data_IF_092357983468
#
_entry.id   IF_092357983468
#
_cell.length_a   1.000
_cell.length_b   1.000
_cell.length_c   1.000
_cell.angle_alpha   90.00
_cell.angle_beta   90.00
_cell.angle_gamma   90.00
#
_symmetry.space_group_name_H-M   'P 1'
#
loop_
_entity.id
_entity.type
_entity.pdbx_description
1 polymer ?
#
# COMPACT_ATOMS: atom_id res chain seq x y z
N UNK A 1 3.04 -8.60 -29.98
CA UNK A 1 3.91 -8.99 -28.72
C UNK A 1 3.65 -9.36 -27.41
N UNK A 2 4.34 -10.42 -26.45
CA UNK A 2 3.80 -10.91 -25.20
C UNK A 2 5.35 -10.54 -24.27
N UNK A 3 4.76 -10.10 -23.00
CA UNK A 3 5.57 -10.18 -22.15
C UNK A 3 6.02 -11.19 -21.47
N UNK A 4 6.90 -11.74 -21.86
CA UNK A 4 7.63 -12.65 -21.73
C UNK A 4 8.79 -12.70 -20.60
N UNK A 5 8.98 -13.46 -19.31
CA UNK A 5 9.70 -12.89 -18.59
C UNK A 5 9.49 -11.11 -17.49
N UNK A 6 8.40 -10.83 -17.04
CA UNK A 6 8.28 -9.99 -15.90
C UNK A 6 6.89 -10.59 -15.29
N UNK A 7 6.82 -10.58 -13.96
CA UNK A 7 6.15 -11.20 -13.21
C UNK A 7 4.96 -10.23 -13.13
N UNK A 8 4.75 -9.21 -13.88
CA UNK A 8 3.96 -7.88 -13.54
C UNK A 8 2.48 -7.54 -14.85
N UNK A 9 1.20 -8.22 -14.54
CA UNK A 9 0.32 -8.57 -15.65
C UNK A 9 -0.12 -6.88 -15.75
N UNK A 10 0.16 -5.84 -14.73
CA UNK A 10 -0.98 -4.37 -14.45
C UNK A 10 -0.82 -3.48 -15.91
N UNK A 11 0.35 -3.28 -16.50
CA UNK A 11 0.54 -2.91 -17.32
C UNK A 11 0.12 -3.34 -18.81
N UNK A 12 0.56 -4.70 -19.28
CA UNK A 12 0.48 -5.66 -20.12
C UNK A 12 -0.25 -5.40 -21.16
N UNK A 13 -1.84 -4.94 -20.56
CA UNK A 13 -2.75 -4.51 -21.43
C UNK A 13 -2.33 -3.59 -22.07
N UNK A 14 -1.60 -2.18 -21.34
CA UNK A 14 -1.57 -0.98 -21.92
C UNK A 14 -0.58 -1.40 -23.34
N UNK A 15 0.54 -2.23 -22.58
CA UNK A 15 1.29 -2.22 -23.67
C UNK A 15 0.64 -2.88 -24.80
N UNK A 16 0.65 -4.18 -24.78
CA UNK A 16 -0.09 -5.12 -25.95
C UNK A 16 -0.89 -4.72 -26.79
N UNK A 17 -2.16 -4.49 -25.90
CA UNK A 17 -3.00 -3.64 -27.11
C UNK A 17 -3.24 -2.17 -27.37
N UNK A 18 -2.67 -1.52 -26.90
CA UNK A 18 -2.79 0.22 -26.75
C UNK A 18 -1.70 0.55 -26.77
N UNK A 19 -0.41 -0.18 -27.35
CA UNK A 19 0.68 0.35 -27.98
C UNK A 19 1.91 1.36 -27.22
N UNK A 20 1.17 1.43 -25.83
CA UNK A 20 2.50 2.50 -24.67
C UNK A 20 3.53 1.74 -24.75
N UNK A 21 4.23 3.06 -25.02
CA UNK A 21 5.46 3.33 -24.52
C UNK A 21 5.43 2.66 -23.26
N UNK A 22 6.65 2.11 -23.06
CA UNK A 22 7.05 1.85 -21.02
C UNK A 22 8.46 1.62 -20.90
N UNK A 23 8.76 1.94 -19.83
CA UNK A 23 9.76 1.70 -18.97
C UNK A 23 9.39 0.26 -18.05
N UNK A 24 9.82 -0.96 -17.75
CA UNK A 24 9.76 -1.86 -16.53
C UNK A 24 11.06 -2.13 -15.95
N UNK A 25 10.80 -2.10 -14.90
CA UNK A 25 11.68 -2.10 -14.03
C UNK A 25 11.15 -3.58 -12.78
N UNK A 26 12.21 -4.39 -12.29
CA UNK A 26 11.84 -5.47 -12.00
C UNK A 26 13.54 -5.93 -11.36
N UNK A 27 13.49 -5.95 -9.68
CA UNK A 27 14.39 -6.59 -8.84
C UNK A 27 15.00 -7.86 -9.40
N UNK A 28 14.67 -8.86 -9.74
CA UNK A 28 15.44 -9.93 -10.53
C UNK A 28 15.93 -10.30 -11.90
N UNK A 29 14.81 -9.88 -12.58
CA UNK A 29 15.11 -9.91 -13.71
C UNK A 29 15.25 -8.66 -15.31
N UNK A 30 15.31 -8.64 -16.47
CA UNK A 30 15.83 -8.17 -17.14
C UNK A 30 15.59 -8.70 -18.68
N UNK A 31 14.73 -7.55 -19.29
CA UNK A 31 14.47 -8.19 -20.99
C UNK A 31 14.25 -7.31 -21.91
N UNK A 32 15.66 -7.05 -22.48
CA UNK A 32 15.78 -5.66 -23.71
C UNK A 32 14.42 -5.45 -24.58
N UNK A 33 14.21 -6.58 -24.55
CA UNK A 33 12.84 -6.76 -25.74
C UNK A 33 11.59 -5.96 -25.45
N UNK A 34 11.57 -6.02 -24.29
CA UNK A 34 9.93 -5.19 -23.63
C UNK A 34 10.96 -4.03 -22.77
N UNK A 35 11.84 -3.19 -22.70
CA UNK A 35 12.73 -2.49 -21.85
C UNK A 35 12.40 -2.69 -20.78
N UNK A 36 12.50 -3.79 -20.42
CA UNK A 36 12.51 -4.91 -18.88
C UNK A 36 14.20 -4.47 -18.55
N UNK A 37 14.15 -3.46 -17.14
CA UNK A 37 15.01 -3.54 -16.54
C UNK A 37 15.86 -3.68 -15.03
N UNK A 38 16.45 -4.54 -14.88
CA UNK A 38 16.61 -5.16 -13.49
C UNK A 38 17.85 -4.04 -12.52
N UNK A 39 16.56 -3.75 -11.72
CA UNK A 39 17.00 -2.72 -10.87
C UNK A 39 16.25 -2.84 -9.30
N UNK A 40 17.12 -3.18 -8.34
CA UNK A 40 16.54 -3.05 -6.49
C UNK A 40 15.94 -1.91 -6.26
N UNK A 41 14.60 -1.58 -6.28
CA UNK A 41 14.59 -0.12 -5.90
C UNK A 41 14.35 0.01 -4.69
N UNK A 42 14.65 1.31 -4.52
CA UNK A 42 14.52 2.11 -2.85
C UNK A 42 14.24 3.56 -3.08
N UNK A 43 13.41 3.87 -1.90
CA UNK A 43 13.09 5.27 -2.25
C UNK A 43 14.07 6.11 -2.53
N UNK A 44 15.61 5.90 -1.71
CA UNK A 44 16.33 6.75 -2.27
C UNK A 44 17.36 6.35 -3.57
N UNK A 45 17.52 6.01 -4.73
CA UNK A 45 17.17 5.35 -5.82
C UNK A 45 16.60 5.88 -6.89
N UNK A 46 15.25 5.09 -6.94
CA UNK A 46 13.80 5.09 -7.87
C UNK A 46 14.10 6.31 -8.55
N UNK A 47 14.25 7.76 -8.10
CA UNK A 47 14.44 8.77 -8.74
C UNK A 47 15.38 8.78 -10.04
N UNK A 48 16.46 8.72 -9.10
CA UNK A 48 17.93 8.65 -10.41
C UNK A 48 17.68 7.26 -11.03
N UNK A 49 17.24 6.32 -11.33
CA UNK A 49 16.76 5.10 -11.97
C UNK A 49 15.97 5.93 -13.22
N UNK A 50 15.02 6.64 -12.69
CA UNK A 50 13.91 7.42 -13.28
C UNK A 50 14.61 8.42 -14.30
N UNK A 51 15.41 9.31 -14.05
CA UNK A 51 16.35 9.89 -14.66
C UNK A 51 16.97 9.42 -15.84
N UNK A 52 17.95 8.32 -15.35
CA UNK A 52 18.52 7.29 -16.34
C UNK A 52 18.26 7.06 -17.15
N UNK A 53 17.01 6.56 -17.21
CA UNK A 53 15.95 6.45 -18.40
C UNK A 53 15.04 7.22 -19.02
N UNK A 54 15.23 8.64 -19.14
CA UNK A 54 14.79 9.71 -19.32
C UNK A 54 12.97 9.34 -19.05
N UNK A 55 12.82 9.22 -18.05
CA UNK A 55 11.12 9.32 -17.34
C UNK A 55 10.76 10.47 -17.96
N UNK A 56 9.37 10.95 -17.93
CA UNK A 56 9.59 12.25 -18.47
C UNK A 56 8.67 13.04 -17.20
N UNK A 57 9.14 14.29 -16.56
CA UNK A 57 8.35 14.82 -15.34
C UNK A 57 6.72 14.57 -14.77
N UNK A 58 6.16 14.33 -16.35
CA UNK A 58 4.89 13.70 -15.74
C UNK A 58 4.28 12.91 -16.69
N UNK A 59 4.77 11.67 -16.37
CA UNK A 59 4.24 10.18 -16.99
C UNK A 59 2.28 10.10 -16.81
N UNK A 60 2.00 9.64 -18.04
CA UNK A 60 0.84 9.17 -18.09
C UNK A 60 0.04 8.24 -16.90
N UNK A 61 0.83 7.44 -16.33
CA UNK A 61 0.88 6.00 -15.61
C UNK A 61 1.79 5.77 -15.34
N UNK A 62 2.00 5.54 -13.65
CA UNK A 62 3.20 4.58 -12.84
C UNK A 62 2.52 3.64 -12.22
N UNK A 63 2.52 2.36 -12.55
CA UNK A 63 2.32 1.55 -11.27
C UNK A 63 3.59 0.84 -10.35
N UNK A 64 3.00 0.53 -9.10
CA UNK A 64 3.93 0.39 -8.16
C UNK A 64 3.34 -0.90 -7.67
N UNK A 65 4.36 -1.73 -7.85
CA UNK A 65 3.90 -3.25 -7.16
C UNK A 65 5.18 -4.30 -6.63
N UNK A 66 5.82 -3.93 -6.07
CA UNK A 66 7.00 -4.32 -5.10
C UNK A 66 6.86 -5.52 -3.94
N UNK A 67 5.78 -5.84 -3.75
CA UNK A 67 4.95 -6.67 -2.67
C UNK A 67 6.02 -6.05 -1.30
N UNK A 68 6.42 -4.77 -0.49
CA UNK A 68 7.42 -4.53 0.57
C UNK A 68 6.88 -2.92 0.48
N UNK A 69 7.79 -1.97 -0.47
CA UNK A 69 8.20 -0.93 0.13
C UNK A 69 7.34 -0.02 -1.09
N UNK A 70 6.22 0.12 -1.34
CA UNK A 70 5.75 0.21 -1.99
C UNK A 70 5.28 1.77 -1.56
N UNK A 71 4.86 2.04 0.01
CA UNK A 71 4.20 3.33 0.09
C UNK A 71 5.61 4.37 -0.02
N UNK A 72 7.08 3.30 0.32
CA UNK A 72 8.14 4.46 0.31
C UNK A 72 8.81 4.70 -1.33
N UNK A 73 8.45 3.99 -2.27
CA UNK A 73 9.14 4.41 -3.51
C UNK A 73 7.79 5.01 -4.13
N UNK A 74 6.72 5.08 -3.43
CA UNK A 74 5.35 5.81 -4.47
C UNK A 74 5.59 7.61 -3.88
N UNK A 75 6.20 7.26 -2.25
CA UNK A 75 5.91 8.93 -1.68
C UNK A 75 7.85 9.41 -2.65
N UNK A 76 8.47 8.86 -2.58
CA UNK A 76 9.90 9.36 -3.01
C UNK A 76 9.13 10.12 -4.80
N UNK A 77 8.76 8.85 -5.26
CA UNK A 77 8.35 9.15 -6.83
C UNK A 77 7.33 10.84 -7.22
N UNK A 78 6.91 10.69 -5.80
CA UNK A 78 5.62 11.65 -6.08
C UNK A 78 6.25 13.28 -5.86
N UNK A 79 7.73 13.21 -4.92
CA UNK A 79 8.34 14.18 -4.48
C UNK A 79 8.97 14.96 -6.00
N UNK A 80 9.00 14.16 -7.25
CA UNK A 80 10.03 14.77 -8.02
C UNK A 80 9.00 14.62 -9.54
N UNK A 81 8.39 13.34 -9.58
CA UNK A 81 7.28 13.05 -10.84
C UNK A 81 6.13 13.31 -10.26
N UNK A 82 5.01 14.11 -11.55
CA UNK A 82 3.35 14.26 -11.79
C UNK A 82 3.04 13.39 -12.88
N UNK A 83 3.00 12.00 -12.21
CA UNK A 83 2.13 11.49 -13.50
C UNK A 83 0.51 11.57 -13.08
N UNK A 84 -0.06 11.38 -14.43
CA UNK A 84 -1.59 11.29 -14.41
C UNK A 84 -2.45 10.87 -13.52
N UNK A 85 -1.52 9.16 -13.43
CA UNK A 85 -2.42 7.87 -12.38
C UNK A 85 -1.27 7.38 -12.06
N UNK A 86 -1.52 6.45 -10.59
CA UNK A 86 -0.89 5.80 -10.20
C UNK A 86 -1.53 4.59 -9.84
N UNK A 87 -1.27 3.35 -10.01
CA UNK A 87 -1.72 2.40 -8.96
C UNK A 87 -0.11 1.71 -8.10
N UNK A 88 -0.92 1.86 -6.82
CA UNK A 88 -0.09 1.05 -5.89
C UNK A 88 -0.31 -0.10 -5.13
N UNK A 89 0.21 -1.01 -5.27
CA UNK A 89 -0.24 -2.08 -4.23
C UNK A 89 -0.47 -1.61 -2.95
N UNK A 90 -1.78 -2.19 -2.29
CA UNK A 90 -1.85 -2.29 -1.09
C UNK A 90 -2.22 -3.52 -0.08
N UNK A 91 -1.95 -3.38 0.85
CA UNK A 91 -2.12 -4.48 1.86
C UNK A 91 -3.87 -4.24 2.29
N UNK A 92 -4.52 -5.68 1.62
CA UNK A 92 -5.73 -5.44 1.56
C UNK A 92 -6.50 -6.40 2.81
N UNK A 93 -5.34 -6.87 3.81
CA UNK A 93 -5.60 -7.27 5.41
C UNK A 93 -5.65 -6.23 6.25
N UNK A 94 -5.55 -5.12 5.97
CA UNK A 94 -5.37 -4.10 7.31
C UNK A 94 -6.80 -3.50 7.57
N UNK A 95 -7.65 -2.78 7.89
CA UNK A 95 -9.29 -2.69 7.98
C UNK A 95 -9.49 -1.33 7.17
N UNK A 96 -9.97 -0.56 6.80
CA UNK A 96 -9.92 0.88 6.00
C UNK A 96 -9.55 2.04 6.81
N UNK A 97 -9.36 1.93 7.99
CA UNK A 97 -9.18 3.13 8.92
C UNK A 97 -7.76 2.72 9.60
N UNK A 98 -6.97 2.04 9.31
CA UNK A 98 -5.52 1.29 10.01
C UNK A 98 -4.98 1.79 9.03
N UNK A 99 -3.52 3.22 9.48
CA UNK A 99 -3.08 4.12 8.77
C UNK A 99 -1.47 3.18 8.52
N UNK A 100 -0.99 1.84 8.63
CA UNK A 100 -0.18 1.29 9.05
C UNK A 100 0.66 1.11 7.51
N UNK A 101 1.95 0.75 7.37
CA UNK A 101 3.03 0.41 6.46
C UNK A 101 4.21 -0.48 7.16
N UNK A 102 4.59 -0.84 5.73
CA UNK A 102 5.66 -2.01 6.35
C UNK A 102 7.23 -0.93 6.50
N UNK A 103 8.44 -0.96 6.78
CA UNK A 103 9.45 0.02 7.37
C UNK A 103 9.83 0.21 5.74
N UNK A 104 10.78 1.32 5.48
CA UNK A 104 11.78 1.88 4.88
C UNK A 104 12.65 0.98 4.91
N UNK A 105 13.10 -0.26 4.52
CA UNK A 105 14.19 -0.69 5.22
C UNK A 105 14.50 -2.03 3.71
N UNK A 106 15.16 -1.80 3.17
CA UNK A 106 15.86 -2.64 2.21
C UNK A 106 16.30 -4.02 2.32
N UNK A 107 16.71 -4.04 3.53
CA UNK A 107 16.89 -5.53 3.65
C UNK A 107 15.20 -5.82 4.68
N UNK A 108 14.97 -5.81 4.39
CA UNK A 108 13.00 -6.52 4.70
C UNK A 108 12.52 -6.64 3.34
N UNK A 109 11.95 -7.83 3.26
CA UNK A 109 11.19 -8.72 2.26
C UNK A 109 10.18 -9.22 2.38
N UNK A 110 9.66 -9.14 1.45
CA UNK A 110 7.91 -10.35 2.00
C UNK A 110 8.32 -11.81 2.06
N UNK A 111 7.91 -12.69 2.98
CA UNK A 111 7.96 -13.85 3.05
C UNK A 111 6.61 -14.81 2.73
N UNK A 112 5.62 -14.23 1.61
CA UNK A 112 4.86 -14.83 1.10
C UNK A 112 3.68 -14.96 2.28
N UNK A 113 3.80 -14.15 3.27
CA UNK A 113 2.28 -14.27 4.05
C UNK A 113 1.92 -12.67 4.01
N UNK A 114 1.10 -12.37 5.42
CA UNK A 114 0.31 -11.39 5.57
C UNK A 114 0.95 -9.84 6.08
N UNK A 115 2.78 -9.91 5.44
CA UNK A 115 3.69 -8.93 6.14
C UNK A 115 4.06 -8.37 5.05
N UNK A 116 3.59 -7.45 4.40
CA UNK A 116 3.98 -6.35 2.88
C UNK A 116 3.09 -5.41 3.09
N UNK A 117 3.63 -4.78 2.36
CA UNK A 117 2.99 -3.37 1.93
C UNK A 117 2.48 -2.70 2.52
N UNK A 118 1.50 -2.03 2.31
CA UNK A 118 0.87 -0.58 3.29
C UNK A 118 -0.49 -0.92 3.18
N UNK A 119 -1.28 -0.18 4.07
CA UNK A 119 -2.63 -0.45 4.08
C UNK A 119 -3.42 1.19 3.27
N UNK A 120 -4.57 0.46 2.97
CA UNK A 120 -5.37 1.73 1.65
C UNK A 120 -5.06 2.75 2.27
N UNK A 121 -5.56 2.88 3.82
CA UNK A 121 -5.63 4.19 4.07
C UNK A 121 -4.18 5.14 4.05
N UNK A 122 -2.99 4.40 5.13
CA UNK A 122 -1.39 4.85 4.21
C UNK A 122 -1.51 5.55 3.07
N UNK A 123 -1.80 4.98 1.76
CA UNK A 123 -1.29 4.82 0.66
C UNK A 123 -2.18 6.71 0.38
N UNK A 124 -3.40 6.49 0.87
CA UNK A 124 -4.20 7.54 0.58
C UNK A 124 -3.95 9.07 0.94
N UNK A 125 -3.56 8.76 2.42
CA UNK A 125 -2.89 10.35 3.00
C UNK A 125 -1.49 10.25 2.31
N UNK A 126 -0.37 9.22 2.02
CA UNK A 126 0.47 10.10 1.05
C UNK A 126 0.00 10.78 -0.49
N UNK A 127 -0.90 9.95 -0.99
CA UNK A 127 -1.54 10.60 -1.86
C UNK A 127 -2.13 11.92 -1.81
N UNK A 128 -3.03 12.28 -0.68
CA UNK A 128 -3.57 13.42 -0.35
C UNK A 128 -2.51 14.34 -0.10
N UNK A 129 -1.88 14.24 0.34
CA UNK A 129 -0.27 15.07 1.16
C UNK A 129 0.26 15.80 -0.36
N UNK A 130 -0.09 15.37 -1.80
CA UNK A 130 0.58 15.56 -3.21
C UNK A 130 -0.17 15.88 -4.17
N UNK A 131 -1.27 15.87 -4.02
CA UNK A 131 -2.20 16.52 -4.77
C UNK A 131 -3.05 15.56 -5.57
N UNK A 132 -3.08 14.28 -5.37
CA UNK A 132 -3.95 13.17 -5.55
C UNK A 132 -5.10 12.80 -4.92
N UNK A 133 -5.82 12.13 -5.33
CA UNK A 133 -7.14 11.42 -5.14
C UNK A 133 -7.64 9.71 -5.19
N UNK A 134 -7.79 9.07 -4.38
CA UNK A 134 -8.38 8.03 -4.24
C UNK A 134 -9.87 7.63 -5.39
N UNK A 135 -8.85 6.89 -6.70
CA UNK A 135 -9.71 7.01 -8.18
C UNK A 135 -11.04 5.61 -7.70
N UNK A 136 -9.86 4.58 -7.18
CA UNK A 136 -10.38 3.40 -7.28
C UNK A 136 -9.33 2.20 -6.74
N UNK A 137 -10.60 1.16 -6.23
CA UNK A 137 -9.44 0.07 -5.62
C UNK A 137 -9.89 -1.17 -6.59
N UNK A 138 -9.02 -1.93 -7.06
CA UNK A 138 -9.48 -3.24 -7.33
C UNK A 138 -8.93 -3.87 -6.10
N UNK A 139 -9.70 -4.83 -5.27
CA UNK A 139 -9.57 -5.87 -4.08
C UNK A 139 -8.28 -6.58 -4.27
N UNK A 140 -7.81 -6.49 -3.20
CA UNK A 140 -7.09 -7.39 -3.30
C UNK A 140 -4.80 -7.20 -3.52
N UNK A 141 -5.65 -6.20 -4.87
CA UNK A 141 -3.87 -6.04 -5.25
C UNK A 141 -4.13 -4.61 -5.47
N UNK A 142 -4.52 -3.65 -5.94
CA UNK A 142 -3.64 -2.22 -6.53
C UNK A 142 -5.06 -0.79 -6.12
N UNK A 143 -4.41 0.27 -5.49
CA UNK A 143 -5.32 1.35 -5.29
C UNK A 143 -4.89 2.51 -6.23
N UNK A 144 -5.64 3.00 -7.12
CA UNK A 144 -5.71 3.83 -7.94
C UNK A 144 -5.96 5.42 -7.55
N UNK A 145 -4.71 5.63 -7.94
CA UNK A 145 -4.94 7.56 -7.36
C UNK A 145 -4.96 8.53 -9.01
N UNK A 146 -5.39 9.27 -8.69
CA UNK A 146 -5.58 10.51 -9.68
C UNK A 146 -4.98 11.46 -9.21
N UNK A 147 -4.67 12.35 -10.59
CA UNK A 147 -4.38 13.85 -10.17
C UNK A 147 -5.21 14.96 -9.65
N UNK A 148 -5.56 15.46 -8.81
CA UNK A 148 -6.64 16.48 -8.61
C UNK A 148 -6.95 17.31 -9.86
N UNK A 149 -6.08 17.91 -10.57
CA UNK A 149 -6.22 18.73 -11.02
C UNK A 149 -6.66 18.10 -13.35
N UNK A 150 -6.82 16.97 -13.33
CA UNK A 150 -7.23 16.09 -13.97
C UNK A 150 -8.81 15.48 -13.88
N UNK A 151 -9.03 15.70 -12.42
CA UNK A 151 -11.14 15.58 -12.16
C UNK A 151 -11.59 16.53 -11.74
N UNK A 152 -10.99 17.92 -12.07
CA UNK A 152 -11.98 18.83 -11.42
C UNK A 152 -12.49 18.95 -12.54
N UNK A 153 -13.88 19.15 -12.51
CA UNK A 153 -14.91 19.38 -13.15
C UNK A 153 -15.61 20.46 -12.45
N UNK A 154 -15.04 20.62 -11.20
CA UNK A 154 -15.59 21.94 -10.74
C UNK A 154 -17.97 21.45 -10.19
N UNK A 155 -17.43 19.98 -9.70
CA UNK A 155 -18.76 19.78 -9.12
C UNK A 155 -18.62 18.69 -7.95
N UNK A 156 -17.39 18.38 -7.40
CA UNK A 156 -17.38 17.47 -6.20
C UNK A 156 -17.28 16.37 -6.10
N UNK A 157 -17.43 15.56 -7.46
CA UNK A 157 -18.50 14.53 -7.47
C UNK A 157 -17.59 13.33 -7.76
N UNK A 158 -16.34 13.41 -8.65
CA UNK A 158 -15.48 12.39 -8.85
C UNK A 158 -14.93 11.38 -8.43
N UNK A 159 -14.56 11.90 -7.12
CA UNK A 159 -13.94 10.80 -5.84
C UNK A 159 -14.83 10.80 -5.13
N UNK A 160 -14.75 8.86 -5.11
CA UNK A 160 -15.92 8.07 -4.27
C UNK A 160 -15.54 8.52 -2.81
N UNK A 161 -16.83 8.57 -1.99
CA UNK A 161 -16.00 8.60 -0.26
C UNK A 161 -15.64 7.74 -0.23
N UNK A 162 -14.58 8.00 1.09
CA UNK A 162 -12.99 7.03 1.19
C UNK A 162 -13.62 5.41 1.81
N UNK A 163 -15.23 5.95 2.46
CA UNK A 163 -16.51 4.61 2.99
C UNK A 163 -16.33 3.54 1.93
N UNK A 164 -16.73 3.87 0.73
CA UNK A 164 -16.82 3.24 -0.12
C UNK A 164 -16.15 1.93 -0.04
N UNK A 165 -14.83 2.10 -0.08
CA UNK A 165 -13.96 0.69 -0.46
C UNK A 165 -14.06 -0.29 1.20
N UNK A 166 -14.41 -0.15 2.15
CA UNK A 166 -14.97 -1.31 3.52
C UNK A 166 -14.63 -2.61 2.99
N UNK A 167 -14.94 -2.84 1.80
CA UNK A 167 -15.52 -4.07 1.30
C UNK A 167 -14.09 -4.63 0.54
N UNK A 168 -13.39 -3.70 0.56
CA UNK A 168 -11.87 -4.08 -0.55
C UNK A 168 -11.05 -4.03 0.39
N UNK A 169 -10.94 -3.79 2.12
CA UNK A 169 -10.52 -4.35 3.08
C UNK A 169 -10.96 -5.16 4.07
N UNK A 170 -9.93 -5.52 4.90
CA UNK A 170 -9.95 -6.63 5.69
C UNK A 170 -10.20 -8.03 5.20
N UNK A 171 -9.45 -8.72 4.07
CA UNK A 171 -9.53 -9.91 3.60
C UNK A 171 -8.00 -10.38 3.16
N UNK A 172 -8.20 -11.51 4.33
CA UNK A 172 -7.47 -12.95 4.53
C UNK A 172 -7.00 -13.56 3.18
N UNK A 173 -6.30 -12.75 2.47
CA UNK A 173 -5.79 -13.47 0.76
C UNK A 173 -4.62 -14.28 0.89
N UNK A 174 -3.57 -13.86 1.97
CA UNK A 174 -2.16 -14.73 2.75
C UNK A 174 -2.22 -15.15 3.76
N UNK A 175 -1.44 -16.11 4.33
CA UNK A 175 -1.41 -17.01 4.97
C UNK A 175 -0.69 -16.12 6.64
N UNK A 176 -0.93 -16.27 7.47
CA UNK A 176 -0.36 -15.52 8.55
C UNK A 176 0.89 -15.12 8.60
N UNK A 177 1.30 -14.31 9.14
CA UNK A 177 2.71 -13.72 9.73
C UNK A 177 3.72 -15.21 9.74
N UNK A 178 4.89 -15.38 9.09
CA UNK A 178 5.53 -17.10 9.30
C UNK A 178 5.87 -17.23 11.16
N UNK A 179 6.71 -15.44 11.25
CA UNK A 179 7.21 -14.85 12.26
C UNK A 179 6.49 -13.85 12.96
N UNK A 180 5.15 -14.38 14.36
CA UNK A 180 4.94 -12.96 15.01
C UNK A 180 5.62 -11.94 15.09
N UNK A 181 6.74 -12.09 15.34
CA UNK A 181 7.78 -10.78 16.20
C UNK A 181 7.87 -9.95 14.70
N UNK A 182 7.64 -10.06 13.39
CA UNK A 182 7.74 -9.07 12.06
C UNK A 182 6.47 -8.26 12.24
N UNK A 183 5.60 -8.44 12.89
CA UNK A 183 4.58 -7.41 13.60
C UNK A 183 5.04 -5.89 13.66
N UNK A 184 6.29 -6.37 14.55
CA UNK A 184 6.77 -4.94 15.44
C UNK A 184 8.03 -4.24 14.23
N UNK A 185 7.49 -4.23 12.83
CA UNK A 185 8.29 -4.06 11.87
C UNK A 185 7.40 -2.90 11.48
N UNK A 186 6.37 -3.08 11.65
CA UNK A 186 5.13 -2.17 10.86
C UNK A 186 5.27 -0.84 11.71
N UNK A 187 5.01 0.01 10.99
CA UNK A 187 5.14 1.74 11.49
C UNK A 187 3.62 2.45 11.33
N UNK A 188 3.24 3.25 11.84
CA UNK A 188 2.28 4.07 11.80
C UNK A 188 1.96 5.21 11.33
N UNK A 189 1.73 5.36 9.99
CA UNK A 189 2.00 6.13 8.76
C UNK A 189 1.74 7.87 9.21
N UNK A 190 0.30 7.41 9.52
CA UNK A 190 -0.54 9.22 10.70
C UNK A 190 0.29 10.03 11.75
N UNK A 191 1.02 9.09 12.08
CA UNK A 191 2.11 9.53 13.42
C UNK A 191 3.00 10.15 12.86
N UNK A 192 4.03 9.75 11.68
CA UNK A 192 4.94 9.99 11.38
C UNK A 192 4.77 11.62 10.74
N UNK A 193 3.79 12.06 10.01
CA UNK A 193 3.28 13.16 9.55
C UNK A 193 3.40 14.70 10.46
N UNK A 194 3.43 13.85 12.20
CA UNK A 194 3.26 15.08 13.19
C UNK A 194 4.36 15.88 13.77
N UNK A 195 5.44 15.45 13.14
CA UNK A 195 6.82 15.32 13.57
C UNK A 195 7.17 15.72 15.12
N UNK A 196 6.55 14.18 15.49
CA UNK A 196 6.78 13.93 17.06
C UNK A 196 8.07 12.95 16.99
N UNK A 197 9.03 12.99 17.68
CA UNK A 197 10.42 12.54 17.90
C UNK A 197 9.73 11.38 18.91
N UNK A 198 8.64 11.10 19.25
CA UNK A 198 8.49 10.36 20.05
C UNK A 198 7.83 8.61 19.45
N UNK A 199 9.10 8.20 19.20
CA UNK A 199 8.96 6.76 18.02
C UNK A 199 7.94 5.74 18.33
N UNK A 200 7.69 5.86 20.15
CA UNK A 200 7.33 4.65 21.14
C UNK A 200 6.19 4.68 20.57
N UNK A 201 4.60 5.44 20.80
CA UNK A 201 3.71 5.00 20.67
C UNK A 201 2.98 5.03 19.49
N UNK A 202 3.46 5.32 18.36
CA UNK A 202 3.43 5.72 16.57
C UNK A 202 3.65 3.94 16.45
N UNK A 203 4.68 3.26 16.70
CA UNK A 203 4.94 1.74 16.93
C UNK A 203 4.26 1.07 17.71
N UNK A 204 3.41 1.32 18.70
CA UNK A 204 2.42 0.76 19.88
C UNK A 204 1.57 0.66 18.76
N UNK A 205 0.94 1.52 18.66
CA UNK A 205 -0.29 1.35 17.35
C UNK A 205 -0.49 0.29 16.51
N UNK A 206 1.05 0.54 15.79
CA UNK A 206 1.07 0.03 14.71
C UNK A 206 1.18 -1.56 14.49
N UNK A 207 1.92 -2.35 15.78
CA UNK A 207 2.57 -3.23 16.48
C UNK A 207 1.03 -3.75 16.79
N UNK A 208 0.20 -3.21 17.54
CA UNK A 208 -1.49 -3.60 17.77
C UNK A 208 -1.95 -3.99 16.68
N UNK A 209 -1.81 -3.36 15.75
CA UNK A 209 -2.81 -3.15 14.39
C UNK A 209 -2.30 -4.70 13.18
N UNK A 210 -1.08 -4.40 13.28
CA UNK A 210 -0.37 -5.35 12.71
C UNK A 210 -0.43 -6.77 13.25
N UNK A 211 -0.26 -7.25 14.50
CA UNK A 211 -0.93 -8.42 15.24
C UNK A 211 -1.97 -8.70 15.49
N UNK A 212 -3.28 -7.66 14.94
CA UNK A 212 -4.64 -8.47 15.25
C UNK A 212 -5.07 -8.66 13.90
N UNK A 213 -4.01 -8.30 12.59
CA UNK A 213 -4.87 -8.53 11.28
C UNK A 213 -3.67 -9.73 10.65
N UNK A 214 -2.40 -9.46 10.76
CA UNK A 214 -1.62 -10.28 10.47
C UNK A 214 -1.27 -11.73 11.22
N UNK A 215 -0.92 -11.25 12.21
CA UNK A 215 -0.82 -12.59 13.00
C UNK A 215 -2.15 -13.33 13.45
N UNK A 216 -3.20 -12.59 13.88
CA UNK A 216 -4.12 -13.45 14.18
C UNK A 216 -5.08 -12.87 13.41
N UNK A 217 -5.71 -13.57 12.43
CA UNK A 217 -7.35 -14.00 11.66
C UNK A 217 -8.11 -12.54 11.79
N UNK A 218 -7.59 -12.04 12.40
CA UNK A 218 -8.84 -10.25 12.40
C UNK A 218 -10.17 -10.92 13.25
N UNK A 219 -10.08 -12.22 13.83
CA UNK A 219 -11.54 -12.63 13.44
C UNK A 219 -11.99 -12.48 14.94
N UNK A 220 -13.84 -11.94 14.90
CA UNK A 220 -14.23 -11.65 15.56
C UNK A 220 -14.66 -12.52 16.63
N UNK A 221 -14.75 -13.76 15.86
CA UNK A 221 -14.72 -14.84 17.23
C UNK A 221 -13.91 -14.73 18.20
N UNK A 222 -12.35 -14.39 18.03
CA UNK A 222 -11.30 -14.67 18.49
C UNK A 222 -11.40 -13.55 19.54
N UNK A 223 -11.76 -12.35 19.06
CA UNK A 223 -11.93 -11.31 19.94
C UNK A 223 -13.25 -11.45 20.86
N UNK A 224 -14.11 -11.74 20.21
CA UNK A 224 -15.43 -12.36 21.54
C UNK A 224 -14.96 -13.56 22.08
N UNK A 225 -13.84 -14.43 21.93
CA UNK A 225 -13.61 -15.51 22.35
C UNK A 225 -12.75 -14.72 24.18
N UNK A 226 -11.76 -14.02 23.69
CA UNK A 226 -11.36 -13.03 24.97
C UNK A 226 -11.99 -12.06 25.64
N UNK A 227 -13.61 -11.99 25.29
CA UNK A 227 -14.40 -11.03 25.81
C UNK A 227 -15.38 -12.41 27.02
N UNK A 228 -15.69 -13.76 26.19
CA UNK A 228 -16.14 -14.94 26.84
C UNK A 228 -15.67 -15.54 27.91
N UNK A 229 -14.18 -15.10 27.70
CA UNK A 229 -12.84 -15.15 29.00
C UNK A 229 -13.08 -14.41 30.16
N UNK A 230 -13.40 -13.15 29.94
CA UNK A 230 -13.49 -11.78 31.01
C UNK A 230 -14.44 -12.99 31.96
N UNK A 231 -14.16 -12.27 33.32
CA UNK A 231 -14.97 -13.12 34.51
C UNK A 231 -16.44 -12.19 34.17
N UNK A 232 -17.52 -12.72 34.77
CA UNK A 232 -18.92 -12.38 34.64
C UNK A 232 -18.87 -10.71 35.32
N UNK A 233 -18.71 -10.64 36.23
CA UNK A 233 -18.35 -9.16 36.63
C UNK A 233 -18.29 -8.11 35.75
N UNK A 234 -17.11 -8.46 35.05
CA UNK A 234 -16.71 -7.14 33.96
C UNK A 234 -17.74 -7.07 32.60
N UNK A 235 -18.09 -8.44 31.95
CA UNK A 235 -18.79 -8.13 31.17
C UNK A 235 -20.20 -7.56 31.29
N UNK A 236 -20.35 -7.35 32.47
CA UNK A 236 -22.23 -7.06 33.10
C UNK A 236 -21.50 -5.37 33.17
N UNK A 237 -20.43 -4.95 33.47
CA UNK A 237 -19.80 -3.44 33.96
C UNK A 237 -19.76 -2.63 32.18
N UNK A 238 -19.30 -3.85 31.45
CA UNK A 238 -19.06 -2.89 29.88
C UNK A 238 -20.41 -3.25 29.28
N UNK A 239 -21.26 -4.12 29.44
CA UNK A 239 -22.99 -3.72 28.86
C UNK A 239 -23.67 -2.18 29.33
N UNK A 240 -23.27 -1.52 29.86
CA UNK A 240 -24.08 -0.57 30.66
C UNK A 240 -23.01 0.70 30.08
N UNK A 241 -21.90 0.48 29.03
CA UNK A 241 -21.59 1.72 29.00
C UNK A 241 -21.34 1.52 27.32
N UNK A 242 -21.98 0.71 26.61
CA UNK A 242 -22.61 1.18 25.50
C UNK A 242 -24.48 0.83 25.29
#
# INVERSE_FOLDING_TARGET
>A
MSLTHGNGANTSRLIIHHGWSSLLLDGGTGNPEINLHSHFLTSANICSIFQQYNVPSEPEYISIDVDSVDLWLFRAVLSKYRAMVFSVEYNCHFPLDAAVTFPDNPDEHWEGDRGYGASLRALTLVAEEHGYCLLWVVPKVDAFFIRKDLIDDGTDKIVFPFGRWRTATNRQIHPPLKNPERAGLFINYERTQLGSSNDVPSRSTAYDTATTYLVNNGDFETQLNKFRRLPANVVRRLKRLF
#
